data_IF_957387043679
#
_entry.id   IF_957387043679
#
_cell.length_a   1.000
_cell.length_b   1.000
_cell.length_c   1.000
_cell.angle_alpha   90.00
_cell.angle_beta   90.00
_cell.angle_gamma   90.00
#
_symmetry.space_group_name_H-M   'P 1'
#
loop_
_entity.id
_entity.type
_entity.pdbx_description
1 polymer ?
#
# COMPACT_ATOMS: atom_id res chain seq x y z
N UNK A 1 23.18 5.71 -6.75
CA UNK A 1 22.35 4.94 -7.38
C UNK A 1 20.71 5.57 -7.75
N UNK A 2 20.22 5.45 -8.48
CA UNK A 2 18.43 6.01 -9.14
C UNK A 2 18.15 5.49 -8.08
N UNK A 3 17.26 6.85 -7.69
CA UNK A 3 15.80 6.35 -6.09
C UNK A 3 14.94 6.33 -6.98
N UNK A 4 14.80 5.16 -8.03
CA UNK A 4 13.79 4.79 -8.83
C UNK A 4 13.33 3.85 -9.07
N UNK A 5 12.01 3.01 -8.95
CA UNK A 5 11.45 2.08 -9.58
C UNK A 5 10.46 1.66 -10.51
N UNK A 6 11.29 2.09 -12.12
CA UNK A 6 10.21 1.87 -12.93
C UNK A 6 9.16 0.73 -12.89
N UNK A 7 8.10 0.77 -13.71
CA UNK A 7 7.24 -0.47 -13.66
C UNK A 7 6.39 0.22 -14.98
N UNK A 8 5.61 -1.33 -16.01
CA UNK A 8 5.50 -0.61 -16.99
C UNK A 8 3.54 -1.41 -16.59
N UNK A 9 2.66 -0.45 -16.75
CA UNK A 9 1.26 -1.20 -17.06
C UNK A 9 0.40 -0.51 -17.94
N UNK A 10 0.00 -1.74 -19.01
CA UNK A 10 -0.71 -1.72 -19.59
C UNK A 10 -0.10 -1.35 -20.69
N UNK A 11 1.31 -1.26 -20.75
CA UNK A 11 2.12 -0.44 -22.29
C UNK A 11 3.08 0.58 -21.65
N UNK A 12 2.61 1.23 -20.45
CA UNK A 12 2.90 2.62 -20.26
C UNK A 12 3.34 2.25 -19.12
N UNK A 13 4.92 3.21 -19.03
CA UNK A 13 5.78 3.07 -17.83
C UNK A 13 5.63 4.49 -16.76
N UNK A 14 5.90 3.88 -15.49
CA UNK A 14 5.72 4.98 -14.07
C UNK A 14 7.13 4.85 -13.72
N UNK A 15 7.43 6.22 -13.33
CA UNK A 15 8.54 5.94 -12.47
C UNK A 15 8.40 6.61 -11.29
N UNK A 16 9.16 5.58 -10.20
CA UNK A 16 8.21 5.69 -8.62
C UNK A 16 9.27 5.46 -8.19
N UNK A 17 9.55 7.03 -7.32
CA UNK A 17 10.65 7.68 -6.90
C UNK A 17 10.79 6.98 -5.48
N UNK A 18 11.64 5.80 -5.23
CA UNK A 18 11.83 5.09 -4.02
C UNK A 18 12.27 5.63 -2.88
N UNK A 19 12.58 7.17 -2.93
CA UNK A 19 12.53 7.81 -1.41
C UNK A 19 11.60 8.30 -0.81
N UNK A 20 10.12 8.02 -1.64
CA UNK A 20 8.89 8.25 -1.46
C UNK A 20 8.10 6.69 -0.64
N UNK A 21 8.39 6.21 -0.80
CA UNK A 21 8.10 4.84 -0.51
C UNK A 21 8.79 3.84 0.73
N UNK A 22 7.92 3.67 1.62
CA UNK A 22 8.90 2.14 2.48
C UNK A 22 9.31 1.08 1.73
N UNK A 23 10.62 0.67 2.20
CA UNK A 23 11.06 -0.57 1.65
C UNK A 23 10.22 -1.36 1.95
N UNK A 24 9.53 -2.00 2.76
CA UNK A 24 8.62 -2.70 2.28
C UNK A 24 7.42 -2.66 1.71
N UNK A 25 6.68 -1.17 1.37
CA UNK A 25 5.92 -0.68 0.01
C UNK A 25 6.91 -1.25 -1.79
N UNK A 26 8.26 -0.82 -1.59
CA UNK A 26 8.90 -1.22 -2.93
C UNK A 26 9.33 -2.83 -2.61
N UNK A 27 9.36 -3.87 -1.71
CA UNK A 27 9.31 -5.26 -1.96
C UNK A 27 8.10 -5.51 -2.48
N UNK A 28 7.08 -4.93 -1.95
CA UNK A 28 5.53 -5.70 -2.38
C UNK A 28 5.13 -5.40 -3.94
N UNK A 29 5.94 -3.94 -4.28
CA UNK A 29 5.78 -3.48 -5.84
C UNK A 29 6.93 -4.82 -6.47
N UNK A 30 7.60 -5.00 -6.03
CA UNK A 30 8.83 -6.12 -6.92
C UNK A 30 8.19 -7.45 -6.78
N UNK A 31 6.92 -8.09 -5.91
CA UNK A 31 6.58 -9.11 -5.72
C UNK A 31 5.11 -9.26 -6.70
N UNK A 32 4.92 -7.86 -7.48
CA UNK A 32 3.51 -7.18 -7.84
C UNK A 32 4.05 -7.26 -9.54
N UNK A 33 5.61 -6.74 -9.79
CA UNK A 33 5.97 -7.01 -11.07
C UNK A 33 6.54 -7.89 -11.46
N UNK A 34 6.57 -8.97 -13.18
CA UNK A 34 6.94 -10.13 -13.31
C UNK A 34 8.62 -9.19 -13.82
N UNK A 35 9.35 -10.58 -14.77
CA UNK A 35 10.68 -10.62 -14.88
C UNK A 35 10.91 -9.17 -15.90
N UNK A 36 9.98 -8.64 -16.86
CA UNK A 36 9.90 -7.76 -17.34
C UNK A 36 9.60 -6.52 -17.19
N UNK A 37 9.13 -6.33 -16.12
CA UNK A 37 8.61 -5.48 -14.88
C UNK A 37 7.79 -4.49 -15.44
N UNK A 38 6.97 -5.36 -15.56
CA UNK A 38 5.34 -5.46 -15.69
C UNK A 38 4.49 -6.18 -14.82
N UNK A 39 3.47 -5.28 -14.91
CA UNK A 39 2.93 -5.85 -13.78
C UNK A 39 1.02 -5.66 -14.34
N UNK A 40 0.80 -6.68 -13.89
CA UNK A 40 -1.20 -6.69 -14.52
C UNK A 40 -2.20 -6.19 -13.66
N UNK A 41 -2.38 -5.41 -14.09
CA UNK A 41 -3.73 -4.04 -13.49
C UNK A 41 -4.65 -4.74 -12.68
N UNK A 42 -4.66 -5.78 -12.85
CA UNK A 42 -5.78 -6.65 -11.87
C UNK A 42 -4.94 -7.37 -10.71
N UNK A 43 -4.26 -7.99 -11.09
CA UNK A 43 -3.07 -7.83 -9.66
C UNK A 43 -3.16 -6.27 -8.79
N UNK A 44 -2.47 -5.29 -9.18
CA UNK A 44 -2.56 -4.27 -8.87
C UNK A 44 -3.35 -3.72 -7.98
N UNK A 45 -4.75 -3.72 -8.93
CA UNK A 45 -6.02 -3.32 -7.81
C UNK A 45 -6.45 -4.29 -7.02
N UNK A 46 -6.09 -5.97 -6.95
CA UNK A 46 -6.22 -6.53 -5.82
C UNK A 46 -5.62 -6.45 -4.77
N UNK A 47 -4.01 -6.05 -5.01
CA UNK A 47 -3.34 -5.41 -3.98
C UNK A 47 -3.96 -4.06 -3.04
N UNK A 48 -4.43 -3.16 -4.18
CA UNK A 48 -4.61 -1.89 -3.65
C UNK A 48 -6.14 -2.14 -2.51
N UNK A 49 -6.83 -3.06 -2.96
CA UNK A 49 -8.22 -3.18 -2.13
C UNK A 49 -7.98 -4.12 -0.94
N UNK A 50 -6.93 -4.60 -0.85
CA UNK A 50 -6.54 -5.58 0.65
C UNK A 50 -5.85 -4.53 1.43
N UNK A 51 -5.18 -3.78 0.47
CA UNK A 51 -4.38 -2.26 1.47
C UNK A 51 -5.49 -1.57 2.00
N UNK A 52 -6.78 -1.38 1.30
CA UNK A 52 -7.52 -0.31 1.60
C UNK A 52 -8.60 -0.92 2.97
N UNK A 53 -8.51 -2.29 2.72
CA UNK A 53 -9.30 -3.00 3.92
C UNK A 53 -8.97 -3.08 4.93
N UNK A 54 -7.27 -3.21 4.96
CA UNK A 54 -6.76 -3.44 6.39
C UNK A 54 -6.42 -2.31 6.50
N UNK A 55 -6.05 -0.77 5.85
CA UNK A 55 -5.96 0.70 6.47
C UNK A 55 -8.14 1.07 7.36
N UNK A 56 -9.32 0.45 6.35
CA UNK A 56 -10.36 0.52 7.38
C UNK A 56 -10.84 0.08 8.51
N UNK A 57 -9.93 -1.11 8.52
CA UNK A 57 -9.85 -2.10 9.54
C UNK A 57 -9.65 -1.43 11.30
N UNK A 58 -7.99 -1.14 10.36
CA UNK A 58 -7.01 -0.57 11.34
C UNK A 58 -7.60 0.90 11.46
N UNK A 59 -8.08 1.83 11.41
CA UNK A 59 -8.86 2.66 11.28
C UNK A 59 -10.14 2.79 12.71
N UNK A 60 -11.07 1.58 12.13
CA UNK A 60 -11.95 1.78 13.08
C UNK A 60 -11.67 0.93 14.37
N UNK A 61 -10.69 0.13 14.87
CA UNK A 61 -10.07 -0.13 15.39
C UNK A 61 -10.10 1.06 16.59
N UNK A 62 -8.91 1.61 15.78
CA UNK A 62 -8.64 2.97 16.72
C UNK A 62 -9.87 3.86 16.98
N UNK A 63 -10.46 3.59 16.17
CA UNK A 63 -11.82 4.84 16.52
C UNK A 63 -12.50 4.16 17.49
N UNK A 64 -12.71 2.82 17.47
CA UNK A 64 -13.44 2.02 18.97
C UNK A 64 -12.97 1.96 20.41
N UNK A 65 -10.97 1.86 20.01
CA UNK A 65 -10.02 1.55 20.99
C UNK A 65 -10.58 3.37 21.97
N UNK A 66 -10.23 4.47 20.88
CA UNK A 66 -10.62 6.07 21.50
C UNK A 66 -12.07 6.37 21.92
N UNK A 67 -13.28 5.72 21.49
CA UNK A 67 -14.58 6.29 22.36
C UNK A 67 -14.29 5.30 23.51
N UNK A 68 -13.75 3.97 23.85
CA UNK A 68 -13.79 3.22 25.03
C UNK A 68 -12.80 4.10 26.32
N UNK A 69 -11.51 4.11 25.61
CA UNK A 69 -10.74 5.31 26.69
C UNK A 69 -11.58 6.42 27.09
N UNK A 70 -12.04 7.13 25.76
CA UNK A 70 -13.14 8.16 26.49
C UNK A 70 -14.67 8.06 27.62
N UNK A 71 -14.76 6.94 27.69
CA UNK A 71 -15.96 6.16 28.25
C UNK A 71 -15.34 6.16 29.37
N UNK A 72 -14.09 5.06 29.71
CA UNK A 72 -13.30 5.32 30.88
C UNK A 72 -13.22 6.25 31.82
N UNK A 73 -12.95 7.70 31.08
CA UNK A 73 -12.39 8.82 31.47
C UNK A 73 -13.66 9.66 32.44
N UNK A 74 -14.88 9.04 32.00
CA UNK A 74 -15.66 9.87 32.14
C UNK A 74 -16.44 8.94 33.38
N UNK A 75 -16.14 7.99 33.72
CA UNK A 75 -16.70 6.99 34.91
C UNK A 75 -15.17 7.31 36.12
#
# INVERSE_FOLDING_TARGET
>A
MENIFRVCINGRYYDIPTQNISQNTLENLKKLTDENHTIDPRKLLGAFLEASEISNTLQTNIQTALQTLETLKNI
#
